data_IF_433746942999
#
_entry.id   IF_433746942999
#
_cell.length_a   1.000
_cell.length_b   1.000
_cell.length_c   1.000
_cell.angle_alpha   90.00
_cell.angle_beta   90.00
_cell.angle_gamma   90.00
#
_symmetry.space_group_name_H-M   'P 1'
#
loop_
_entity.id
_entity.type
_entity.pdbx_description
1 polymer ?
#
# COMPACT_ATOMS: atom_id res chain seq x y z
N UNK A 1 0.19 -16.36 -63.05
CA UNK A 1 0.14 -16.70 -61.55
C UNK A 1 -1.69 -17.16 -61.81
N UNK A 2 -2.03 -18.38 -60.60
CA UNK A 2 -2.92 -19.22 -60.39
C UNK A 2 -4.42 -17.78 -60.29
N UNK A 3 -5.41 -18.09 -61.10
CA UNK A 3 -6.44 -16.89 -60.61
C UNK A 3 -7.08 -17.36 -58.99
N UNK A 4 -7.35 -16.40 -58.28
CA UNK A 4 -8.32 -16.37 -57.38
C UNK A 4 -10.06 -17.36 -57.26
N UNK A 5 -9.50 -18.69 -56.57
CA UNK A 5 -11.07 -19.33 -56.65
C UNK A 5 -12.15 -18.18 -56.55
N UNK A 6 -13.60 -18.70 -57.03
CA UNK A 6 -14.90 -18.20 -56.90
C UNK A 6 -15.11 -17.58 -55.83
N UNK A 7 -14.77 -18.91 -54.74
CA UNK A 7 -15.36 -18.41 -53.27
C UNK A 7 -14.24 -17.72 -52.35
N UNK A 8 -13.02 -17.10 -52.85
CA UNK A 8 -12.12 -15.90 -52.40
C UNK A 8 -12.58 -14.57 -53.14
N UNK A 9 -12.91 -14.55 -53.98
CA UNK A 9 -14.04 -13.64 -54.67
C UNK A 9 -15.00 -12.66 -53.96
N UNK A 10 -15.86 -14.04 -53.59
CA UNK A 10 -17.01 -13.52 -52.48
C UNK A 10 -16.49 -13.14 -51.71
N UNK A 11 -15.58 -14.10 -50.52
CA UNK A 11 -15.42 -12.93 -49.68
C UNK A 11 -14.60 -12.13 -49.50
N UNK A 12 -14.08 -11.40 -50.39
CA UNK A 12 -13.60 -10.19 -50.70
C UNK A 12 -14.59 -9.22 -50.87
N UNK A 13 -15.56 -9.68 -51.80
CA UNK A 13 -16.95 -8.49 -51.62
C UNK A 13 -17.54 -8.51 -50.63
N UNK A 14 -17.97 -9.66 -50.00
CA UNK A 14 -18.50 -9.32 -48.39
C UNK A 14 -17.42 -8.57 -47.92
N UNK A 15 -16.58 -8.38 -47.19
CA UNK A 15 -15.68 -7.74 -46.81
C UNK A 15 -15.88 -6.32 -47.17
N UNK A 16 -15.37 -6.10 -48.83
CA UNK A 16 -15.71 -4.61 -49.07
C UNK A 16 -17.03 -4.52 -48.29
N UNK A 17 -17.80 -4.53 -48.19
CA UNK A 17 -19.58 -4.46 -48.12
C UNK A 17 -19.49 -4.30 -46.65
N UNK A 18 -18.87 -5.03 -45.90
CA UNK A 18 -19.13 -5.06 -44.29
C UNK A 18 -18.43 -4.28 -43.55
N UNK A 19 -18.95 -3.70 -42.60
CA UNK A 19 -17.93 -2.38 -41.95
C UNK A 19 -16.75 -2.25 -41.19
N UNK A 20 -16.05 -1.83 -41.17
CA UNK A 20 -14.31 -1.90 -40.88
C UNK A 20 -14.64 -2.68 -39.17
N UNK A 21 -14.02 -3.40 -38.88
CA UNK A 21 -13.61 -3.98 -37.44
C UNK A 21 -12.86 -3.10 -36.47
N UNK A 22 -12.18 -2.36 -36.94
CA UNK A 22 -10.90 -1.40 -36.62
C UNK A 22 -11.88 -0.63 -36.02
N UNK A 23 -11.25 0.11 -34.69
CA UNK A 23 -11.69 1.07 -33.97
C UNK A 23 -11.01 2.19 -34.33
N UNK A 24 -11.42 3.25 -33.68
CA UNK A 24 -11.14 4.69 -34.18
C UNK A 24 -9.96 5.38 -33.44
N UNK A 25 -9.28 4.48 -33.17
CA UNK A 25 -8.09 4.69 -32.10
C UNK A 25 -6.91 5.22 -33.05
N UNK A 26 -6.32 6.46 -32.71
CA UNK A 26 -6.03 7.34 -31.41
C UNK A 26 -7.32 8.35 -30.99
N UNK A 27 -8.22 8.63 -32.35
CA UNK A 27 -9.25 9.49 -32.15
C UNK A 27 -10.42 9.41 -30.94
N UNK A 28 -10.44 8.27 -30.72
CA UNK A 28 -11.73 7.52 -29.35
C UNK A 28 -10.61 6.78 -28.65
N UNK A 29 -11.11 7.01 -27.36
CA UNK A 29 -10.24 6.09 -26.72
C UNK A 29 -10.84 4.27 -26.37
N UNK A 30 -9.69 3.80 -26.39
CA UNK A 30 -10.37 1.88 -26.55
C UNK A 30 -11.21 1.69 -24.82
N UNK A 31 -12.14 1.61 -24.44
CA UNK A 31 -12.73 1.06 -23.40
C UNK A 31 -12.70 -0.38 -22.95
N UNK A 32 -11.48 -0.60 -21.93
CA UNK A 32 -11.63 -1.67 -21.87
C UNK A 32 -12.70 -2.39 -20.65
N UNK A 33 -12.33 -3.53 -21.03
CA UNK A 33 -13.65 -4.30 -20.11
C UNK A 33 -13.22 -4.26 -18.49
N UNK A 34 -14.88 -4.36 -17.94
CA UNK A 34 -14.86 -4.51 -16.53
C UNK A 34 -13.88 -5.29 -15.65
N UNK A 35 -12.89 -4.55 -15.12
CA UNK A 35 -12.16 -5.33 -14.06
C UNK A 35 -10.49 -5.44 -15.15
N UNK A 36 -10.88 -4.85 -16.00
CA UNK A 36 -9.42 -4.96 -16.70
C UNK A 36 -8.03 -4.55 -15.54
N UNK A 37 -7.00 -5.10 -15.82
CA UNK A 37 -5.39 -5.05 -15.26
C UNK A 37 -4.82 -4.00 -15.69
N UNK A 38 -5.36 -2.51 -15.41
CA UNK A 38 -4.25 -1.71 -15.89
C UNK A 38 -3.25 -1.00 -14.70
N UNK A 39 -2.45 0.33 -14.71
CA UNK A 39 -2.19 0.44 -13.72
C UNK A 39 -2.52 1.15 -12.51
N UNK A 40 -1.88 0.28 -11.59
CA UNK A 40 -2.42 0.35 -9.92
C UNK A 40 -2.29 1.83 -9.79
N UNK A 41 -3.52 1.65 -9.21
CA UNK A 41 -3.88 3.28 -8.19
C UNK A 41 -3.57 3.42 -6.99
N UNK A 42 -3.13 3.84 -6.16
CA UNK A 42 -3.13 4.00 -5.19
C UNK A 42 -3.77 5.30 -3.95
N UNK A 43 -4.42 4.73 -3.18
CA UNK A 43 -4.83 5.71 -2.10
C UNK A 43 -4.29 6.39 -1.33
N UNK A 44 -3.68 7.71 -1.56
CA UNK A 44 -2.68 7.81 0.00
C UNK A 44 -3.69 7.95 1.77
N UNK A 45 -4.94 8.08 1.30
CA UNK A 45 -5.75 8.09 2.16
C UNK A 45 -6.44 6.67 3.09
N UNK A 46 -6.29 5.44 1.94
CA UNK A 46 -6.71 4.08 2.10
C UNK A 46 -5.17 3.01 2.44
N UNK A 47 -4.31 3.78 2.02
CA UNK A 47 -3.23 2.65 1.72
C UNK A 47 -2.01 3.26 3.20
N UNK A 48 -2.27 1.73 4.39
CA UNK A 48 -1.53 2.18 5.46
C UNK A 48 -0.47 1.71 5.69
N UNK A 49 0.15 1.58 4.92
CA UNK A 49 2.04 1.30 4.63
C UNK A 49 2.28 0.12 5.44
N UNK A 50 1.33 -1.48 5.37
CA UNK A 50 1.87 -2.34 6.13
C UNK A 50 2.59 -3.67 5.31
N UNK A 51 3.28 -3.29 4.42
CA UNK A 51 4.05 -4.09 3.34
C UNK A 51 3.58 -5.30 2.67
N UNK A 52 2.48 -5.53 3.27
CA UNK A 52 1.89 -7.03 2.07
C UNK A 52 1.75 -6.90 1.29
N UNK A 53 1.56 -5.74 -0.19
CA UNK A 53 2.23 -5.50 -1.63
C UNK A 53 3.63 -5.42 -1.49
N UNK A 54 4.13 -5.26 -1.02
CA UNK A 54 5.71 -5.71 -1.49
C UNK A 54 6.14 -7.22 -1.22
N UNK A 55 5.23 -7.74 -0.01
CA UNK A 55 5.56 -9.13 -0.30
C UNK A 55 5.24 -10.34 -0.71
N UNK A 56 3.89 -9.75 -1.45
CA UNK A 56 3.78 -10.56 -2.28
C UNK A 56 4.00 -10.33 -4.22
N UNK A 57 4.48 -9.51 -4.39
CA UNK A 57 5.07 -8.73 -5.80
C UNK A 57 5.98 -9.65 -5.87
N UNK A 58 5.62 -10.62 -7.00
CA UNK A 58 6.33 -11.94 -8.03
C UNK A 58 7.68 -10.76 -8.41
N UNK A 59 8.13 -10.07 -9.30
CA UNK A 59 8.97 -9.24 -9.73
C UNK A 59 9.70 -8.45 -9.07
N UNK A 60 9.22 -8.04 -7.45
CA UNK A 60 9.56 -7.18 -6.09
C UNK A 60 9.89 -5.71 -7.07
N UNK A 61 8.43 -5.13 -7.88
CA UNK A 61 8.36 -3.59 -8.57
C UNK A 61 7.72 -2.82 -7.33
N UNK A 62 7.49 -3.54 -5.94
CA UNK A 62 7.08 -2.66 -4.93
C UNK A 62 8.15 -3.05 -3.89
N UNK A 63 9.07 -2.00 -3.33
CA UNK A 63 10.07 -1.61 -2.65
C UNK A 63 9.44 -1.17 -1.44
N UNK A 64 10.09 -0.77 -0.07
CA UNK A 64 9.73 0.04 1.11
C UNK A 64 11.04 0.20 1.82
N UNK A 65 11.29 1.54 1.93
CA UNK A 65 12.43 1.36 3.30
C UNK A 65 12.17 2.89 4.54
N UNK A 66 12.72 2.11 5.34
CA UNK A 66 12.58 2.99 6.16
C UNK A 66 13.72 3.66 7.36
N UNK A 67 13.11 5.50 7.46
CA UNK A 67 13.74 5.94 7.63
C UNK A 67 13.63 6.62 9.29
N UNK A 68 14.56 6.14 10.26
CA UNK A 68 14.28 6.28 11.50
C UNK A 68 14.52 7.60 12.23
N UNK A 69 15.12 8.56 11.42
CA UNK A 69 15.32 9.57 11.74
C UNK A 69 14.20 10.58 11.66
N UNK A 70 14.10 10.42 10.47
CA UNK A 70 12.78 11.35 9.50
C UNK A 70 11.75 10.17 10.10
N UNK A 71 11.22 9.48 11.07
CA UNK A 71 10.24 8.35 10.88
C UNK A 71 9.28 7.84 10.16
N UNK A 72 9.90 8.14 8.43
CA UNK A 72 8.95 7.67 7.51
C UNK A 72 9.35 6.38 7.15
N UNK A 73 8.64 5.46 6.66
CA UNK A 73 8.26 4.57 6.11
C UNK A 73 7.67 5.29 4.15
N UNK A 74 9.03 4.73 3.40
CA UNK A 74 9.27 5.35 1.88
C UNK A 74 9.15 3.77 0.94
N UNK A 75 7.56 4.23 0.57
CA UNK A 75 7.33 3.34 -0.38
C UNK A 75 7.33 3.32 -1.94
N UNK A 76 8.36 3.02 -2.52
CA UNK A 76 8.50 2.94 -4.22
C UNK A 76 7.72 1.64 -4.77
N UNK A 77 7.18 2.34 -5.81
CA UNK A 77 6.52 1.27 -6.90
C UNK A 77 6.95 1.65 -8.30
N UNK A 78 7.76 0.56 -8.52
CA UNK A 78 8.37 0.44 -10.37
C UNK A 78 7.54 0.35 -11.50
N UNK A 79 6.83 0.96 -11.63
CA UNK A 79 5.60 0.55 -13.17
C UNK A 79 6.77 -0.55 -14.58
N UNK A 80 8.08 -0.34 -14.51
CA UNK A 80 8.44 -0.73 -15.43
C UNK A 80 8.61 -2.05 -15.24
N UNK A 81 9.05 -2.44 -14.28
CA UNK A 81 9.16 -3.95 -13.63
C UNK A 81 7.73 -4.71 -13.19
N UNK A 82 6.64 -4.13 -12.92
CA UNK A 82 5.56 -4.43 -12.80
C UNK A 82 4.78 -5.59 -13.88
N UNK A 83 4.06 -6.26 -13.42
CA UNK A 83 3.89 -7.55 -14.27
C UNK A 83 2.41 -7.32 -14.37
N UNK A 84 1.50 -6.43 -13.56
CA UNK A 84 -0.06 -6.27 -13.77
C UNK A 84 -0.52 -7.76 -13.61
N UNK A 85 0.01 -8.06 -12.46
CA UNK A 85 -0.85 -9.39 -11.70
C UNK A 85 -2.01 -9.43 -11.18
N UNK A 86 -1.99 -8.12 -10.54
CA UNK A 86 -3.42 -7.87 -9.36
C UNK A 86 -2.94 -7.99 -7.64
N UNK A 87 -1.58 -9.18 -7.62
CA UNK A 87 -1.68 -9.64 -6.07
C UNK A 87 -1.60 -8.40 -5.43
N UNK A 88 -1.30 -7.49 -5.86
CA UNK A 88 -1.33 -6.15 -4.74
C UNK A 88 -2.76 -5.53 -4.44
N UNK A 89 -3.48 -5.85 -5.18
CA UNK A 89 -5.15 -5.43 -4.95
C UNK A 89 -5.94 -6.65 -4.55
N UNK A 90 -5.96 -7.75 -4.52
CA UNK A 90 -6.26 -8.82 -4.01
C UNK A 90 -5.66 -9.02 -2.59
N UNK A 91 -4.85 -8.65 -1.85
CA UNK A 91 -3.85 -9.05 -0.80
C UNK A 91 -3.63 -7.73 -0.13
N UNK A 92 -4.41 -6.61 -0.68
CA UNK A 92 -5.10 -5.36 0.60
C UNK A 92 -4.98 -5.46 0.90
N UNK A 93 -4.56 -5.36 2.64
CA UNK A 93 -5.79 -5.37 3.86
C UNK A 93 -6.83 -4.36 4.19
N UNK A 94 -6.62 -3.40 3.35
CA UNK A 94 -7.45 -2.22 3.32
C UNK A 94 -8.64 -2.81 2.09
N UNK A 95 -8.60 -3.08 1.71
CA UNK A 95 -9.02 -3.22 -0.10
C UNK A 95 -9.43 -2.48 -1.10
N UNK A 96 -9.15 -0.88 -0.47
CA UNK A 96 -9.11 -0.01 -0.70
C UNK A 96 -7.68 0.48 -1.25
N UNK A 97 -6.51 0.48 -0.57
CA UNK A 97 -5.49 0.93 -0.56
C UNK A 97 -4.60 0.94 -1.60
N UNK A 98 -4.72 -0.01 -2.62
CA UNK A 98 -4.27 0.09 -4.49
C UNK A 98 -5.52 -1.08 -5.09
N UNK A 99 -5.68 -0.27 -6.12
CA UNK A 99 -6.46 -1.06 -6.88
C UNK A 99 -6.06 -1.26 -8.45
N UNK A 100 -6.07 -1.93 -9.14
CA UNK A 100 -5.96 -2.00 -10.53
C UNK A 100 -7.26 -0.95 -11.70
N UNK A 101 -6.30 0.00 -12.52
CA UNK A 101 -6.79 0.91 -13.05
C UNK A 101 -8.04 0.08 -14.50
N UNK A 102 -9.57 0.25 -14.32
CA UNK A 102 -9.99 -0.35 -15.94
C UNK A 102 -9.53 0.86 -16.72
N UNK A 103 -9.46 2.08 -16.34
CA UNK A 103 -9.57 3.23 -17.55
C UNK A 103 -7.86 3.25 -18.24
N UNK A 104 -6.78 3.66 -16.96
CA UNK A 104 -5.69 3.51 -17.27
C UNK A 104 -4.49 2.36 -17.71
N UNK A 105 -4.51 2.58 -18.92
CA UNK A 105 -3.76 1.28 -19.70
C UNK A 105 -2.44 1.62 -20.51
N UNK A 106 -2.73 2.87 -20.87
CA UNK A 106 -1.37 3.56 -21.76
C UNK A 106 -0.72 4.22 -20.65
N UNK A 107 0.56 4.13 -20.67
CA UNK A 107 1.69 4.37 -19.67
C UNK A 107 2.72 4.47 -20.04
N UNK A 108 2.68 4.11 -21.78
CA UNK A 108 4.11 4.41 -22.60
C UNK A 108 4.50 5.89 -21.82
N UNK A 109 5.98 5.27 -21.65
CA UNK A 109 7.15 6.84 -21.30
C UNK A 109 8.61 6.22 -22.07
N UNK A 110 8.85 7.68 -22.01
CA UNK A 110 10.28 7.27 -23.12
C UNK A 110 11.16 7.86 -21.72
N UNK A 111 11.50 8.44 -20.44
CA UNK A 111 12.13 8.62 -19.08
C UNK A 111 11.54 7.48 -17.70
N UNK A 112 11.98 6.32 -17.65
CA UNK A 112 12.21 5.69 -16.27
C UNK A 112 11.24 6.17 -15.08
N UNK A 113 12.22 7.43 -15.24
CA UNK A 113 12.14 7.90 -13.67
C UNK A 113 10.32 8.36 -13.58
N UNK A 114 9.61 8.82 -14.75
CA UNK A 114 8.11 8.99 -14.91
C UNK A 114 7.53 7.59 -13.87
N UNK A 115 7.90 6.32 -14.66
CA UNK A 115 7.42 5.29 -14.26
C UNK A 115 7.29 4.97 -12.74
N UNK A 116 8.19 5.60 -11.61
CA UNK A 116 8.37 5.53 -10.31
C UNK A 116 7.14 6.31 -9.48
N UNK A 117 6.63 5.97 -8.63
CA UNK A 117 5.68 6.09 -7.61
C UNK A 117 6.46 6.45 -6.23
N UNK A 118 6.13 7.27 -5.66
CA UNK A 118 7.21 7.38 -4.20
C UNK A 118 5.91 7.74 -3.41
N UNK A 119 5.53 6.86 -1.68
CA UNK A 119 4.57 7.18 -1.01
C UNK A 119 5.43 7.54 0.20
N UNK A 120 4.95 8.44 1.24
CA UNK A 120 5.65 8.19 2.66
C UNK A 120 4.67 8.33 3.52
N UNK A 121 4.71 7.05 4.62
CA UNK A 121 4.08 7.18 5.54
C UNK A 121 4.75 7.59 7.16
N UNK A 122 4.01 7.69 8.21
CA UNK A 122 4.51 8.32 9.16
C UNK A 122 4.82 6.84 9.99
N UNK A 123 6.01 6.61 10.58
CA UNK A 123 6.44 5.36 11.08
C UNK A 123 6.30 5.67 12.55
N UNK A 124 5.62 4.55 13.92
CA UNK A 124 5.51 4.59 15.06
C UNK A 124 6.96 4.23 15.26
N UNK A 125 7.46 4.14 16.49
CA UNK A 125 9.14 3.90 16.59
C UNK A 125 8.69 3.84 18.27
N UNK A 126 9.39 2.70 18.78
CA UNK A 126 9.40 2.50 20.05
C UNK A 126 10.48 3.32 20.68
N UNK A 127 10.10 4.03 21.92
CA UNK A 127 10.82 5.40 22.53
C UNK A 127 11.69 4.80 23.09
N UNK A 128 12.02 3.57 24.08
CA UNK A 128 12.87 2.84 23.96
C UNK A 128 13.98 2.39 23.40
N UNK A 129 13.72 1.48 22.69
CA UNK A 129 14.82 0.85 21.87
C UNK A 129 14.77 1.72 20.35
N UNK A 130 13.98 1.95 19.89
CA UNK A 130 14.21 2.85 18.78
C UNK A 130 13.56 1.74 17.10
N UNK A 131 13.45 0.82 17.87
CA UNK A 131 12.59 -0.21 16.57
C UNK A 131 11.38 0.04 15.96
N UNK A 132 11.42 -0.22 15.12
CA UNK A 132 10.15 0.23 14.38
C UNK A 132 9.00 -0.75 14.75
N UNK A 133 7.86 -0.43 15.09
CA UNK A 133 6.31 -1.22 15.15
C UNK A 133 5.90 -1.30 13.79
N UNK A 134 5.38 0.07 13.21
CA UNK A 134 4.37 -0.22 11.85
C UNK A 134 4.06 1.53 11.66
N UNK A 135 3.73 1.75 11.03
CA UNK A 135 3.27 2.79 10.45
C UNK A 135 1.88 3.53 11.64
N UNK A 136 2.29 4.49 11.72
CA UNK A 136 0.74 5.18 12.48
C UNK A 136 -0.37 4.99 12.32
N UNK A 137 -0.81 5.01 10.48
CA UNK A 137 -2.41 4.80 9.94
C UNK A 137 -2.48 2.89 10.08
N UNK A 138 -1.58 2.06 10.20
CA UNK A 138 -2.03 0.61 10.41
C UNK A 138 -1.83 0.26 11.32
N UNK A 139 -1.62 1.06 12.71
CA UNK A 139 -2.29 0.68 14.13
C UNK A 139 -3.57 1.12 13.97
N UNK A 140 -4.14 2.03 13.49
CA UNK A 140 -5.39 2.96 13.78
C UNK A 140 -6.57 2.27 12.82
N UNK A 141 -5.65 1.76 11.70
CA UNK A 141 -6.81 0.83 11.45
C UNK A 141 -6.69 -0.55 11.92
N UNK A 142 -5.93 -0.74 12.75
CA UNK A 142 -5.78 -2.43 13.38
C UNK A 142 -6.89 -1.92 14.73
N UNK A 143 -6.89 -0.70 15.03
CA UNK A 143 -7.60 -0.51 16.00
C UNK A 143 -9.06 -0.44 15.61
N UNK A 144 -9.23 0.06 14.31
CA UNK A 144 -11.08 0.14 14.37
C UNK A 144 -11.42 -1.53 13.66
N UNK A 145 -10.39 -2.41 13.46
CA UNK A 145 -10.69 -3.50 12.82
C UNK A 145 -11.00 -4.33 14.20
N UNK A 146 -10.12 -4.10 15.15
CA UNK A 146 -10.79 -5.06 16.55
C UNK A 146 -11.64 -4.56 17.22
N UNK A 147 -11.77 -3.18 17.09
CA UNK A 147 -13.09 -2.51 17.93
C UNK A 147 -12.58 -2.48 19.39
N UNK A 148 -13.79 -2.85 20.48
CA UNK A 148 -13.15 -3.02 21.81
C UNK A 148 -12.37 -4.39 22.07
N UNK A 149 -12.03 -4.65 20.88
CA UNK A 149 -10.63 -5.85 21.55
C UNK A 149 -9.25 -4.99 21.63
N UNK A 150 -9.03 -3.93 20.92
CA UNK A 150 -8.18 -3.29 20.84
C UNK A 150 -7.84 -2.60 22.08
N UNK A 151 -8.78 -2.00 23.37
CA UNK A 151 -8.12 -2.17 24.49
C UNK A 151 -7.38 -2.69 25.20
N UNK A 152 -7.18 -4.08 24.81
CA UNK A 152 -6.46 -5.53 25.88
C UNK A 152 -4.86 -4.90 25.92
N UNK A 153 -4.65 -3.90 24.38
CA UNK A 153 -3.59 -3.46 24.12
C UNK A 153 -3.10 -2.59 24.26
N UNK A 154 -1.93 -2.69 25.41
CA UNK A 154 -1.63 -1.08 25.92
C UNK A 154 -0.99 -0.08 25.14
N UNK A 155 -0.12 -0.99 23.82
CA UNK A 155 0.33 0.37 23.09
C UNK A 155 -1.15 0.50 22.09
N UNK A 156 -2.03 0.06 21.93
CA UNK A 156 -3.26 0.43 20.83
C UNK A 156 -4.00 1.25 22.02
N UNK A 157 -4.20 1.45 23.24
CA UNK A 157 -4.44 2.43 24.40
C UNK A 157 -3.61 3.59 24.47
N UNK A 158 -2.28 3.14 24.16
CA UNK A 158 -1.55 4.76 24.38
C UNK A 158 -1.59 5.68 23.03
N UNK A 159 -1.74 4.76 21.80
CA UNK A 159 -1.75 5.36 20.31
C UNK A 159 -3.44 6.29 20.82
N UNK A 160 -3.93 5.62 20.91
CA UNK A 160 -5.59 5.97 20.49
C UNK A 160 -5.52 7.10 21.46
N UNK A 161 -5.03 7.51 23.13
CA UNK A 161 -4.92 8.49 23.43
C UNK A 161 -4.53 9.90 22.59
N UNK A 162 -2.84 9.31 22.06
CA UNK A 162 -2.08 10.56 21.47
C UNK A 162 -2.97 10.97 20.02
N UNK A 163 -3.82 10.06 19.51
CA UNK A 163 -4.68 10.57 18.18
C UNK A 163 -6.23 10.97 18.81
N UNK A 164 -6.61 10.40 20.05
CA UNK A 164 -7.65 11.92 20.90
C UNK A 164 -7.48 12.99 21.73
N UNK A 165 -5.92 13.02 21.94
CA UNK A 165 -5.43 14.24 22.50
C UNK A 165 -6.42 14.65 23.82
N UNK A 166 -6.98 13.52 24.60
CA UNK A 166 -7.75 13.80 25.78
C UNK A 166 -6.59 14.57 26.80
N UNK A 167 -5.52 14.56 26.81
CA UNK A 167 -4.49 14.95 27.56
C UNK A 167 -3.65 15.62 26.43
N UNK A 168 -3.03 17.06 27.24
CA UNK A 168 -1.70 17.72 26.58
C UNK A 168 -0.83 16.89 26.20
N UNK A 169 0.05 16.87 24.98
CA UNK A 169 1.02 15.78 24.49
C UNK A 169 2.38 16.24 25.84
N UNK A 170 2.04 16.98 26.85
CA UNK A 170 3.23 17.57 27.47
C UNK A 170 2.85 16.71 28.82
N UNK A 171 1.82 16.11 28.67
CA UNK A 171 0.98 15.51 29.81
C UNK A 171 1.41 13.97 30.06
N UNK A 172 1.74 13.61 28.36
CA UNK A 172 1.59 12.36 28.01
C UNK A 172 2.95 11.80 27.78
N UNK A 173 3.53 12.52 27.84
CA UNK A 173 5.11 11.77 27.61
C UNK A 173 6.08 12.03 28.52
N UNK A 174 6.07 10.63 29.32
CA UNK A 174 7.33 10.75 30.43
C UNK A 174 8.47 10.01 29.94
N UNK A 175 9.75 10.77 29.66
CA UNK A 175 10.83 10.30 29.00
C UNK A 175 11.54 9.21 30.10
N UNK A 176 11.70 7.64 28.72
CA UNK A 176 12.51 6.22 29.26
C UNK A 176 13.63 7.46 29.73
N UNK A 177 13.81 7.31 30.96
CA UNK A 177 15.07 7.14 32.08
C UNK A 177 15.49 6.37 33.05
N UNK A 178 16.66 5.88 33.49
CA UNK A 178 17.07 5.44 34.62
C UNK A 178 16.33 3.49 33.96
N UNK A 179 16.54 3.36 32.97
CA UNK A 179 15.57 1.93 32.23
C UNK A 179 14.21 1.71 31.96
N UNK A 180 13.89 0.50 31.85
CA UNK A 180 12.63 0.23 31.62
C UNK A 180 11.86 0.11 33.00
N UNK A 181 10.60 0.78 33.42
CA UNK A 181 10.02 1.27 34.94
C UNK A 181 8.77 0.91 33.96
N UNK A 182 8.26 0.93 35.07
CA UNK A 182 6.28 0.27 35.20
C UNK A 182 5.82 1.36 34.23
N UNK A 183 6.32 2.62 35.38
CA UNK A 183 5.24 3.94 34.62
C UNK A 183 5.53 3.71 32.83
N UNK A 184 6.89 3.53 32.33
CA UNK A 184 7.34 3.57 31.12
C UNK A 184 6.19 2.52 30.36
N UNK A 185 5.13 1.80 30.70
CA UNK A 185 3.84 0.94 30.06
C UNK A 185 3.26 1.94 29.21
N UNK A 186 3.37 3.40 29.79
CA UNK A 186 2.33 4.78 29.15
C UNK A 186 2.63 5.30 28.21
N UNK A 187 3.86 4.78 27.80
CA UNK A 187 4.78 5.38 26.30
C UNK A 187 4.80 4.26 25.21
N UNK A 188 4.81 4.79 23.94
CA UNK A 188 5.12 4.25 23.17
C UNK A 188 5.97 3.08 22.98
N UNK A 189 5.75 1.98 23.20
CA UNK A 189 7.03 0.95 23.58
C UNK A 189 6.73 -0.48 22.64
N UNK A 190 7.45 -0.97 21.93
CA UNK A 190 7.25 -2.15 21.37
C UNK A 190 7.19 -3.63 22.22
N UNK A 191 6.63 -4.84 21.75
CA UNK A 191 6.68 -5.50 22.41
C UNK A 191 6.97 -6.71 23.50
N UNK A 192 8.87 -6.54 22.75
CA UNK A 192 9.58 -6.69 23.68
C UNK A 192 9.92 -5.60 24.69
N UNK A 193 9.94 -4.61 24.86
CA UNK A 193 10.04 -4.08 25.74
C UNK A 193 8.82 -3.52 26.58
N UNK A 194 7.93 -3.67 26.24
CA UNK A 194 6.48 -4.19 26.83
C UNK A 194 6.50 -5.31 28.07
N UNK A 195 7.35 -6.77 27.09
CA UNK A 195 7.35 -8.12 27.99
C UNK A 195 8.50 -7.32 28.96
N UNK A 196 10.01 -6.85 28.94
CA UNK A 196 10.81 -6.37 30.27
C UNK A 196 9.80 -5.81 30.65
N UNK A 197 9.16 -4.48 30.81
CA UNK A 197 8.42 -3.91 31.95
C UNK A 197 7.51 -4.69 32.74
N UNK A 198 6.77 -6.01 32.45
CA UNK A 198 6.05 -7.06 32.63
C UNK A 198 6.37 -7.65 33.49
N UNK A 199 7.68 -8.32 33.52
CA UNK A 199 8.17 -9.59 33.44
C UNK A 199 9.29 -9.22 34.21
N UNK A 200 10.23 -8.54 34.21
CA UNK A 200 11.21 -7.70 34.92
C UNK A 200 11.00 -6.96 36.55
N UNK A 201 9.89 -8.08 37.05
CA UNK A 201 9.30 -7.60 38.18
C UNK A 201 10.49 -8.75 39.22
N UNK A 202 11.80 -8.08 39.04
CA UNK A 202 12.68 -9.32 39.53
C UNK A 202 12.78 -8.31 41.06
N UNK A 203 12.69 -8.76 42.22
CA UNK A 203 13.04 -8.24 43.30
C UNK A 203 14.52 -6.97 43.32
#
# INVERSE_FOLDING_TARGET
MRYPKLRELREAVLSLVTPAYTTRFPKEPHTPFKNYRGKPIVSDADCVGCETCANVCPPGAITFRDDKEKRIRIIERDYGKCIFCGQCEEHCITGKGVKLSDEIYDIAQFDRTVLMERQEKELLICESCGAVITTKEHLAFMHRKLGPRAFSSLLNLNVLNEQLRLARAEDIKVGVRDGLKRKDMFNIVCPNCLRKILVKISY
#
